data_IF_634291855954
#
_entry.id   IF_634291855954
#
_cell.length_a   1.000
_cell.length_b   1.000
_cell.length_c   1.000
_cell.angle_alpha   90.00
_cell.angle_beta   90.00
_cell.angle_gamma   90.00
#
_symmetry.space_group_name_H-M   'P 1'
#
loop_
_entity.id
_entity.type
_entity.pdbx_description
1 polymer ?
#
# COMPACT_ATOMS: atom_id res chain seq x y z
N UNK A 1 7.45 10.53 -80.05
CA UNK A 1 7.00 11.52 -78.81
C UNK A 1 5.72 12.82 -79.53
N UNK A 2 6.14 13.17 -80.77
CA UNK A 2 5.23 14.18 -81.73
C UNK A 2 4.02 13.41 -82.00
N UNK A 3 3.51 12.03 -82.40
CA UNK A 3 2.49 11.20 -82.07
C UNK A 3 1.84 11.09 -80.62
N UNK A 4 2.12 11.04 -79.37
CA UNK A 4 1.48 10.80 -78.34
C UNK A 4 0.54 12.64 -78.00
N UNK A 5 2.01 13.49 -78.07
CA UNK A 5 1.20 14.95 -77.79
C UNK A 5 -0.10 15.48 -78.66
N UNK A 6 -0.04 14.87 -80.28
CA UNK A 6 -0.74 15.08 -80.78
C UNK A 6 -2.46 13.94 -80.83
N UNK A 7 -2.41 13.20 -80.48
CA UNK A 7 -3.38 12.33 -80.33
C UNK A 7 -4.20 12.73 -79.02
N UNK A 8 -3.15 13.38 -77.90
CA UNK A 8 -3.72 14.06 -76.94
C UNK A 8 -4.54 15.16 -76.66
N UNK A 9 -4.32 16.12 -78.16
CA UNK A 9 -4.94 17.36 -78.45
C UNK A 9 -6.32 16.90 -79.46
N UNK A 10 -6.32 16.28 -79.52
CA UNK A 10 -6.97 15.72 -80.83
C UNK A 10 -8.16 14.51 -80.04
N UNK A 11 -7.97 14.68 -78.65
CA UNK A 11 -8.97 13.63 -77.48
C UNK A 11 -9.06 11.93 -78.54
N UNK A 12 -7.79 11.54 -79.14
CA UNK A 12 -7.83 10.24 -79.35
C UNK A 12 -6.94 9.72 -78.58
N UNK A 13 -6.52 9.37 -77.51
CA UNK A 13 -5.75 8.40 -76.95
C UNK A 13 -6.39 7.81 -76.07
N UNK A 14 -5.83 6.61 -76.47
CA UNK A 14 -6.34 5.31 -75.27
C UNK A 14 -6.21 5.35 -73.56
N UNK A 15 -7.01 5.32 -72.65
CA UNK A 15 -6.58 4.97 -71.77
C UNK A 15 -5.28 4.80 -71.07
N UNK A 16 -4.35 3.89 -71.94
CA UNK A 16 -2.78 3.71 -71.13
C UNK A 16 -1.73 4.71 -72.29
N UNK A 17 -2.16 5.14 -73.29
CA UNK A 17 -1.45 6.51 -74.03
C UNK A 17 -1.48 7.42 -72.69
N UNK A 18 -2.76 7.81 -72.39
CA UNK A 18 -2.90 8.77 -71.50
C UNK A 18 -1.96 8.36 -70.24
N UNK A 19 -2.21 7.74 -69.44
CA UNK A 19 -1.62 7.50 -68.21
C UNK A 19 0.02 7.50 -68.82
N UNK A 20 0.76 6.74 -69.88
CA UNK A 20 1.78 6.97 -70.35
C UNK A 20 2.49 8.37 -70.39
N UNK A 21 1.63 9.00 -71.10
CA UNK A 21 1.64 10.55 -71.01
C UNK A 21 1.48 11.77 -70.21
N UNK A 22 0.40 11.53 -69.11
CA UNK A 22 1.21 12.05 -68.06
C UNK A 22 2.34 11.21 -66.70
N UNK A 23 2.87 10.30 -66.90
CA UNK A 23 4.03 9.71 -66.74
C UNK A 23 5.34 10.57 -67.37
N UNK A 24 5.12 11.28 -68.90
CA UNK A 24 6.21 12.10 -69.13
C UNK A 24 6.34 13.44 -68.13
N UNK A 25 5.40 14.21 -67.24
CA UNK A 25 5.41 15.24 -66.78
C UNK A 25 5.76 14.73 -65.33
N UNK A 26 5.68 13.47 -65.40
CA UNK A 26 6.24 13.34 -64.30
C UNK A 26 8.00 13.05 -63.75
N UNK A 27 8.39 12.66 -64.81
CA UNK A 27 9.60 12.03 -64.71
C UNK A 27 10.52 13.70 -65.15
N UNK A 28 11.49 13.92 -64.28
CA UNK A 28 12.30 15.27 -65.11
C UNK A 28 13.53 15.41 -66.09
N UNK A 29 13.72 14.23 -66.61
CA UNK A 29 14.41 13.80 -67.81
C UNK A 29 14.28 14.05 -68.97
N UNK A 30 12.57 14.00 -69.17
CA UNK A 30 11.82 13.91 -70.18
C UNK A 30 11.10 15.12 -70.08
N UNK A 31 10.98 16.78 -69.64
CA UNK A 31 10.21 17.38 -69.46
C UNK A 31 10.54 18.07 -70.74
N UNK A 32 12.22 18.55 -70.72
CA UNK A 32 12.89 18.94 -71.84
C UNK A 32 12.11 18.26 -73.54
N UNK A 33 12.25 17.33 -73.56
CA UNK A 33 11.62 17.02 -74.90
C UNK A 33 10.40 17.12 -74.94
N UNK A 34 9.40 17.14 -74.03
CA UNK A 34 8.06 17.49 -73.98
C UNK A 34 7.59 18.63 -74.25
N UNK A 35 8.78 19.54 -73.82
CA UNK A 35 8.94 21.52 -73.84
C UNK A 35 9.02 21.62 -75.17
N UNK A 36 9.51 20.92 -75.89
CA UNK A 36 10.27 21.41 -77.36
C UNK A 36 9.02 20.99 -77.91
N UNK A 37 8.49 19.84 -77.69
CA UNK A 37 7.22 19.31 -78.63
C UNK A 37 6.28 19.98 -78.58
N UNK A 38 6.04 20.38 -77.25
CA UNK A 38 4.81 21.35 -76.86
C UNK A 38 5.03 22.92 -78.06
N UNK A 39 6.55 23.46 -78.12
CA UNK A 39 6.85 24.43 -78.60
C UNK A 39 6.83 24.75 -79.92
N UNK A 40 6.75 23.69 -80.17
CA UNK A 40 6.79 23.18 -81.82
C UNK A 40 5.52 23.02 -82.67
N UNK A 41 4.62 22.64 -81.76
CA UNK A 41 3.19 22.51 -82.17
C UNK A 41 2.66 23.75 -81.71
N UNK A 42 2.88 24.59 -80.96
CA UNK A 42 2.19 25.98 -80.30
C UNK A 42 2.61 26.88 -82.08
N UNK A 43 3.98 26.85 -82.57
CA UNK A 43 4.63 27.51 -83.70
C UNK A 43 3.54 27.10 -85.03
N UNK A 44 3.11 25.53 -84.96
CA UNK A 44 2.58 25.41 -86.23
C UNK A 44 0.84 25.43 -85.75
N UNK A 45 0.49 26.22 -85.19
CA UNK A 45 -1.03 26.78 -84.70
C UNK A 45 -1.36 27.50 -85.87
N UNK A 46 -2.54 27.78 -86.50
CA UNK A 46 -3.03 28.86 -87.38
C UNK A 46 -3.45 30.00 -86.42
N UNK A 47 -3.52 31.13 -86.33
CA UNK A 47 -3.84 32.19 -85.51
C UNK A 47 -4.71 33.02 -85.59
N UNK A 48 -5.83 32.04 -86.59
CA UNK A 48 -7.35 32.19 -87.12
C UNK A 48 -8.20 31.52 -86.05
N UNK A 49 -7.96 31.70 -84.88
CA UNK A 49 -9.18 31.56 -84.02
C UNK A 49 -9.57 32.23 -83.14
N UNK A 50 -10.45 33.07 -82.85
CA UNK A 50 -10.60 33.87 -81.71
C UNK A 50 -10.78 32.82 -80.59
N UNK A 51 -9.79 33.64 -79.46
CA UNK A 51 -9.39 33.02 -78.28
C UNK A 51 -10.50 32.63 -77.62
N UNK A 52 -11.10 31.60 -76.75
CA UNK A 52 -12.01 30.75 -76.38
C UNK A 52 -11.89 31.81 -75.29
N UNK A 53 -13.04 32.27 -74.79
CA UNK A 53 -13.74 32.64 -73.53
C UNK A 53 -13.32 32.05 -72.38
N UNK A 54 -12.01 32.40 -71.86
CA UNK A 54 -11.82 31.40 -70.59
C UNK A 54 -12.32 31.78 -69.24
N UNK A 55 -13.21 32.75 -69.33
CA UNK A 55 -13.99 33.59 -68.09
C UNK A 55 -14.51 33.02 -67.50
N UNK A 56 -15.19 31.45 -67.64
CA UNK A 56 -15.75 30.22 -66.96
C UNK A 56 -14.99 29.56 -66.43
N UNK A 57 -14.18 29.23 -67.14
CA UNK A 57 -12.98 28.07 -66.60
C UNK A 57 -12.19 28.91 -65.09
N UNK A 58 -11.95 30.05 -65.77
CA UNK A 58 -11.17 31.11 -64.73
C UNK A 58 -11.89 31.22 -63.38
N UNK A 59 -12.79 31.74 -63.14
CA UNK A 59 -13.91 31.37 -62.29
C UNK A 59 -13.99 30.54 -61.73
N UNK A 60 -14.21 29.03 -62.57
CA UNK A 60 -14.70 27.84 -61.68
C UNK A 60 -12.64 27.37 -60.57
N UNK A 61 -11.99 28.06 -61.24
CA UNK A 61 -10.53 27.67 -60.68
C UNK A 61 -10.52 28.61 -59.28
N UNK A 62 -10.53 30.21 -59.51
CA UNK A 62 -10.79 31.05 -58.17
C UNK A 62 -12.07 30.61 -57.31
N UNK A 63 -13.06 29.98 -57.59
CA UNK A 63 -13.84 29.23 -56.54
C UNK A 63 -13.44 28.42 -55.79
N UNK A 64 -12.71 27.13 -56.49
CA UNK A 64 -12.83 26.06 -56.02
C UNK A 64 -11.15 26.50 -54.82
N UNK A 65 -9.97 27.49 -55.36
CA UNK A 65 -9.17 28.20 -54.93
C UNK A 65 -9.60 29.19 -53.16
N UNK A 66 -10.63 29.55 -53.85
CA UNK A 66 -11.25 30.01 -52.22
C UNK A 66 -11.87 29.05 -51.28
N UNK A 67 -12.70 27.94 -51.97
CA UNK A 67 -13.28 27.06 -51.15
C UNK A 67 -11.95 26.38 -49.95
N UNK A 68 -11.08 26.24 -50.83
CA UNK A 68 -9.94 25.45 -50.18
C UNK A 68 -9.10 26.05 -49.15
N UNK A 69 -9.40 27.59 -49.52
CA UNK A 69 -8.46 28.32 -48.26
C UNK A 69 -9.59 28.49 -47.15
N UNK A 70 -10.70 28.57 -47.47
CA UNK A 70 -11.59 28.94 -46.50
C UNK A 70 -12.11 27.61 -45.84
N UNK A 71 -11.70 26.49 -46.23
CA UNK A 71 -11.78 25.21 -45.44
C UNK A 71 -10.54 24.83 -44.34
N UNK A 72 -9.61 25.41 -44.88
CA UNK A 72 -8.09 25.58 -43.80
C UNK A 72 -8.79 26.31 -42.44
N UNK A 73 -9.39 27.32 -42.08
CA UNK A 73 -9.39 28.05 -41.14
C UNK A 73 -10.60 28.11 -40.67
N UNK A 74 -11.18 26.65 -40.17
CA UNK A 74 -12.40 26.67 -38.95
C UNK A 74 -11.73 26.34 -38.21
N UNK A 75 -12.34 28.04 -37.21
CA UNK A 75 -11.81 28.25 -36.34
C UNK A 75 -11.73 27.33 -35.01
N UNK A 76 -10.72 26.76 -34.45
CA UNK A 76 -10.52 25.48 -33.88
C UNK A 76 -10.49 26.06 -32.45
N UNK A 77 -10.97 27.34 -32.10
CA UNK A 77 -10.92 28.35 -30.83
C UNK A 77 -12.16 27.36 -29.96
N UNK A 78 -12.55 26.65 -29.87
CA UNK A 78 -13.46 25.47 -29.61
C UNK A 78 -12.69 24.92 -28.77
N UNK A 79 -12.57 24.00 -29.95
CA UNK A 79 -11.10 22.71 -29.74
C UNK A 79 -9.96 23.18 -28.52
N UNK A 80 -9.61 24.23 -29.02
CA UNK A 80 -8.46 24.91 -28.26
C UNK A 80 -8.97 25.47 -26.54
N UNK A 81 -10.05 25.65 -26.36
CA UNK A 81 -10.85 26.03 -25.00
C UNK A 81 -10.91 24.85 -24.46
N UNK A 82 -11.66 23.51 -24.77
CA UNK A 82 -11.93 22.53 -24.10
C UNK A 82 -10.43 21.56 -24.02
N UNK A 83 -9.39 21.70 -24.59
CA UNK A 83 -8.15 21.17 -24.43
C UNK A 83 -8.17 21.80 -23.30
N UNK A 84 -7.59 23.42 -23.44
CA UNK A 84 -7.03 24.28 -21.93
C UNK A 84 -7.84 23.78 -20.75
N UNK A 85 -9.25 23.54 -21.20
CA UNK A 85 -10.21 23.29 -20.06
C UNK A 85 -9.97 21.95 -19.78
N UNK A 86 -9.86 21.06 -20.37
CA UNK A 86 -9.30 19.61 -19.99
C UNK A 86 -8.25 19.41 -19.15
N UNK A 87 -6.88 20.11 -19.49
CA UNK A 87 -5.63 19.79 -19.22
C UNK A 87 -5.77 20.92 -17.84
N UNK A 88 -6.43 21.81 -17.55
CA UNK A 88 -6.87 22.47 -15.94
C UNK A 88 -7.33 21.03 -15.13
N UNK A 89 -8.23 20.81 -15.25
CA UNK A 89 -8.82 20.19 -14.77
C UNK A 89 -8.06 18.42 -14.36
N UNK A 90 -7.23 17.91 -15.82
CA UNK A 90 -6.91 16.87 -15.88
C UNK A 90 -5.89 16.63 -14.77
N UNK A 91 -5.04 17.94 -15.03
CA UNK A 91 -3.51 17.77 -13.80
C UNK A 91 -4.16 17.98 -12.78
N UNK A 92 -4.77 18.26 -11.76
CA UNK A 92 -5.42 18.47 -10.58
C UNK A 92 -5.12 16.87 -10.26
N UNK A 93 -6.20 16.72 -11.25
CA UNK A 93 -7.09 14.77 -11.09
C UNK A 93 -5.85 14.04 -10.88
N UNK A 94 -5.35 14.54 -12.01
CA UNK A 94 -3.55 13.11 -12.01
C UNK A 94 -2.68 13.39 -11.01
N UNK A 95 -2.75 14.31 -10.28
CA UNK A 95 -1.65 14.68 -9.23
C UNK A 95 -2.69 14.67 -7.68
N UNK A 96 -4.18 14.34 -7.79
CA UNK A 96 -4.43 14.10 -6.73
C UNK A 96 -4.97 12.53 -6.70
N UNK A 97 -4.99 12.02 -8.24
CA UNK A 97 -4.88 10.25 -8.23
C UNK A 97 -3.38 9.61 -7.97
N UNK A 98 -2.28 10.39 -8.13
CA UNK A 98 -0.71 9.88 -7.46
C UNK A 98 -1.05 9.97 -6.51
N UNK A 99 -1.25 11.56 -6.08
CA UNK A 99 -1.50 11.28 -4.37
C UNK A 99 -2.12 10.61 -3.26
N UNK A 100 -3.52 10.05 -3.82
CA UNK A 100 -3.41 8.84 -3.21
C UNK A 100 -3.40 7.55 -3.89
N UNK A 101 -2.83 7.46 -4.74
CA UNK A 101 -1.58 5.74 -5.06
C UNK A 101 -0.78 6.14 -4.36
N UNK A 102 -0.30 6.96 -3.55
CA UNK A 102 0.96 7.04 -2.38
C UNK A 102 0.41 7.05 -1.38
N UNK A 103 -0.90 6.46 -1.14
CA UNK A 103 -1.43 6.53 0.29
C UNK A 103 -1.74 4.98 0.57
N UNK A 104 -1.22 4.20 1.15
CA UNK A 104 -0.88 2.56 1.21
C UNK A 104 -0.62 1.66 0.63
N UNK A 105 0.46 1.16 0.84
CA UNK A 105 1.26 -0.24 0.25
C UNK A 105 -0.39 -1.23 0.42
N UNK A 106 -1.21 -1.05 -1.09
CA UNK A 106 -1.99 -2.48 -0.51
C UNK A 106 -1.33 -3.74 -0.24
N UNK A 107 -1.86 -4.19 0.94
CA UNK A 107 -1.03 -5.11 1.41
C UNK A 107 -1.91 -6.15 0.12
N UNK A 108 -1.41 -6.62 -0.96
CA UNK A 108 -1.58 -7.81 -1.96
C UNK A 108 -1.66 -9.28 -1.21
N UNK A 109 -2.07 -9.69 -0.90
CA UNK A 109 -1.95 -10.89 -0.25
C UNK A 109 -1.98 -10.89 1.17
N UNK A 110 -2.40 -9.85 2.11
CA UNK A 110 -2.62 -10.33 3.19
C UNK A 110 -2.63 -11.63 4.01
N UNK A 111 -1.70 -12.02 4.81
CA UNK A 111 -2.14 -13.01 5.74
C UNK A 111 -2.26 -12.75 7.15
N UNK A 112 -3.03 -13.51 7.45
CA UNK A 112 -3.50 -13.37 9.26
C UNK A 112 -3.25 -14.42 9.75
N UNK A 113 -2.37 -14.50 10.97
CA UNK A 113 -2.33 -15.86 11.65
C UNK A 113 -2.92 -15.28 13.40
N UNK A 114 -4.18 -16.24 13.86
CA UNK A 114 -4.26 -16.02 14.73
C UNK A 114 -4.03 -16.88 15.76
N UNK A 115 -4.05 -17.27 17.09
CA UNK A 115 -3.94 -17.97 18.23
C UNK A 115 -5.12 -17.84 18.95
N UNK A 116 -5.97 -18.80 19.49
CA UNK A 116 -7.21 -18.72 20.46
C UNK A 116 -6.43 -18.23 21.98
N UNK A 117 -7.93 -18.43 23.29
CA UNK A 117 -6.98 -18.71 24.04
C UNK A 117 -6.21 -19.71 24.52
N UNK A 118 -5.75 -19.90 25.49
CA UNK A 118 -4.72 -21.04 25.71
C UNK A 118 -3.99 -22.11 24.84
N UNK A 119 -3.42 -21.03 23.64
CA UNK A 119 -2.59 -21.71 22.59
C UNK A 119 -1.75 -20.10 22.25
N UNK A 120 -0.69 -20.97 21.87
CA UNK A 120 0.53 -20.32 21.23
C UNK A 120 1.34 -20.81 20.14
N UNK A 121 1.82 -19.90 19.21
CA UNK A 121 2.27 -20.47 17.77
C UNK A 121 3.62 -19.79 17.44
N UNK A 122 4.52 -20.11 16.96
CA UNK A 122 5.45 -20.07 16.16
C UNK A 122 5.77 -19.88 14.71
N UNK A 123 6.26 -19.02 13.35
CA UNK A 123 6.80 -19.17 12.80
C UNK A 123 7.06 -18.32 11.97
N UNK A 124 7.70 -18.27 11.08
CA UNK A 124 9.23 -17.45 10.22
C UNK A 124 7.92 -16.69 9.26
N UNK A 125 8.24 -15.37 9.19
CA UNK A 125 8.09 -14.09 8.12
C UNK A 125 9.15 -13.98 7.38
N UNK A 126 8.14 -13.73 5.50
CA UNK A 126 8.86 -14.13 4.84
C UNK A 126 9.79 -13.08 4.63
N UNK A 127 10.39 -12.65 5.22
CA UNK A 127 11.99 -11.79 5.44
C UNK A 127 13.10 -12.81 6.32
N UNK A 128 12.36 -13.93 6.83
CA UNK A 128 13.57 -14.77 7.74
C UNK A 128 13.05 -14.56 9.06
N UNK A 129 12.75 -13.41 9.53
CA UNK A 129 12.23 -12.70 11.07
C UNK A 129 11.28 -14.21 11.43
N UNK A 130 11.25 -14.49 13.18
CA UNK A 130 10.78 -15.20 13.60
C UNK A 130 9.96 -14.72 14.83
N UNK A 131 8.61 -15.37 14.86
CA UNK A 131 7.03 -14.48 15.45
C UNK A 131 6.70 -15.57 16.55
N UNK A 132 6.84 -15.52 18.08
CA UNK A 132 5.99 -16.45 18.61
C UNK A 132 4.81 -15.47 19.11
N UNK A 133 3.79 -15.68 18.57
CA UNK A 133 2.39 -14.94 18.79
C UNK A 133 1.68 -15.56 20.09
N UNK A 134 1.44 -14.77 21.02
CA UNK A 134 0.58 -15.53 22.44
C UNK A 134 -1.05 -15.90 22.66
N UNK A 135 -1.28 -16.23 23.26
CA UNK A 135 -2.76 -16.85 23.50
C UNK A 135 -3.67 -15.38 23.20
N UNK A 136 -4.75 -15.27 22.31
CA UNK A 136 -6.12 -14.87 22.37
C UNK A 136 -5.13 -13.57 21.05
N UNK A 137 -4.23 -14.20 20.55
CA UNK A 137 -3.16 -12.40 19.63
C UNK A 137 -3.67 -13.36 17.85
N UNK A 138 -3.30 -11.91 17.20
CA UNK A 138 -3.57 -11.90 15.57
C UNK A 138 -2.99 -11.21 15.07
N UNK A 139 -1.91 -11.56 14.13
CA UNK A 139 -0.79 -10.68 12.89
C UNK A 139 -0.71 -10.94 11.98
N UNK A 140 -1.04 -9.43 11.20
CA UNK A 140 -1.06 -9.54 9.74
C UNK A 140 -0.05 -9.17 9.02
N UNK A 141 0.19 -9.75 8.12
CA UNK A 141 1.55 -9.60 7.37
C UNK A 141 1.18 -9.59 5.48
N UNK A 142 2.11 -9.15 5.09
CA UNK A 142 2.10 -9.64 3.34
C UNK A 142 2.79 -10.69 3.23
N UNK A 143 2.14 -11.45 1.96
CA UNK A 143 2.89 -12.71 1.46
C UNK A 143 4.86 -12.54 1.20
N UNK A 144 4.84 -11.44 0.96
CA UNK A 144 6.21 -10.58 0.27
C UNK A 144 6.30 -9.41 1.21
N UNK A 145 7.58 -8.73 1.61
CA UNK A 145 7.65 -7.43 1.66
C UNK A 145 7.97 -6.82 0.71
N UNK A 146 7.47 -6.18 0.12
CA UNK A 146 7.80 -5.13 -0.91
C UNK A 146 7.47 -3.68 -0.38
N UNK A 147 8.31 -2.96 -1.27
CA UNK A 147 8.14 -1.20 -0.59
C UNK A 147 9.76 -1.22 0.63
N UNK A 148 9.48 -0.07 1.13
CA UNK A 148 10.46 0.32 1.46
C UNK A 148 10.45 0.45 3.39
N UNK A 149 8.97 -0.46 3.72
CA UNK A 149 9.46 -1.13 5.36
C UNK A 149 8.67 -2.55 4.74
N UNK A 150 8.98 -3.10 5.84
CA UNK A 150 8.56 -4.50 6.33
C UNK A 150 7.32 -4.22 7.07
N UNK A 151 6.01 -4.31 6.49
CA UNK A 151 4.92 -3.48 7.90
C UNK A 151 3.95 -4.84 8.18
N UNK A 152 4.03 -4.82 9.71
CA UNK A 152 3.23 -6.43 9.96
C UNK A 152 2.21 -5.50 10.86
N UNK A 153 0.99 -5.85 11.32
CA UNK A 153 -0.12 -5.43 12.33
C UNK A 153 -0.08 -6.33 13.06
N UNK A 154 -0.16 -6.02 14.58
CA UNK A 154 -0.26 -6.44 15.91
C UNK A 154 -1.40 -6.86 16.90
N UNK A 155 -2.59 -7.52 17.03
CA UNK A 155 -3.48 -6.85 17.89
C UNK A 155 -3.04 -8.20 19.16
N UNK A 156 -2.87 -7.91 20.17
CA UNK A 156 -2.55 -9.23 21.16
C UNK A 156 -1.41 -8.83 21.66
N UNK A 157 -0.56 -9.76 22.22
CA UNK A 157 1.11 -10.20 22.18
C UNK A 157 1.77 -10.86 20.96
N UNK A 158 3.00 -10.52 20.78
CA UNK A 158 3.81 -11.15 19.96
C UNK A 158 5.01 -11.05 20.90
N UNK A 159 6.24 -11.77 20.23
CA UNK A 159 7.72 -11.97 20.77
C UNK A 159 8.15 -12.13 19.40
N UNK A 160 9.14 -11.22 18.63
CA UNK A 160 9.56 -10.88 17.35
C UNK A 160 10.93 -11.03 17.86
N UNK A 161 11.86 -12.18 16.98
CA UNK A 161 13.11 -12.16 16.68
C UNK A 161 13.47 -11.46 15.46
N UNK A 162 13.30 -10.05 15.05
CA UNK A 162 13.69 -10.33 13.45
C UNK A 162 15.26 -9.83 13.02
N UNK A 163 14.98 -10.50 11.75
CA UNK A 163 16.43 -10.81 10.85
C UNK A 163 16.47 -9.11 10.36
N UNK A 164 17.88 -8.89 10.24
CA UNK A 164 18.67 -7.36 10.37
C UNK A 164 18.18 -7.14 9.22
N UNK A 165 17.93 -6.02 8.94
CA UNK A 165 18.06 -5.90 7.19
C UNK A 165 18.32 -4.16 6.94
N UNK A 166 18.75 -3.35 6.16
CA UNK A 166 18.64 -1.93 6.07
C UNK A 166 17.01 -1.58 5.86
N UNK A 167 15.98 -2.46 5.18
CA UNK A 167 14.68 -1.94 5.79
C UNK A 167 14.15 -2.35 6.99
N UNK A 168 13.37 -1.02 7.81
CA UNK A 168 12.33 -1.08 8.94
C UNK A 168 11.68 -1.75 8.46
N UNK A 169 11.59 -2.80 10.17
CA UNK A 169 10.60 -3.67 10.18
C UNK A 169 9.47 -2.95 11.29
N UNK A 170 8.42 -2.49 10.52
CA UNK A 170 7.46 -1.92 11.37
C UNK A 170 6.17 -2.61 11.96
N UNK A 171 6.07 -2.37 13.51
CA UNK A 171 4.55 -3.35 13.57
C UNK A 171 3.78 -1.95 14.18
N UNK A 172 2.55 -2.21 13.36
CA UNK A 172 1.40 -1.22 13.79
C UNK A 172 0.85 -2.05 14.69
N UNK A 173 0.53 -1.75 15.62
CA UNK A 173 -0.60 -2.12 16.88
C UNK A 173 -1.56 -1.01 17.13
N UNK A 174 -2.69 -1.07 17.39
CA UNK A 174 -4.33 -0.15 17.59
C UNK A 174 -3.66 1.02 18.67
N UNK A 175 -2.85 0.61 19.67
CA UNK A 175 -1.92 1.92 20.21
C UNK A 175 -0.56 2.42 19.92
N UNK A 176 0.34 1.81 19.49
CA UNK A 176 1.56 2.46 19.18
C UNK A 176 2.41 1.52 17.95
N UNK A 177 3.14 2.75 17.45
CA UNK A 177 3.79 1.70 16.46
C UNK A 177 5.58 1.46 16.59
N UNK A 178 6.33 0.11 16.27
CA UNK A 178 7.18 -0.22 16.60
C UNK A 178 8.39 -0.16 15.37
N UNK A 179 9.27 0.65 15.01
CA UNK A 179 10.09 0.71 14.02
C UNK A 179 11.61 -0.36 14.79
N UNK A 180 12.19 -1.29 14.10
CA UNK A 180 12.85 -2.00 14.43
C UNK A 180 13.95 -2.02 12.85
N UNK A 181 15.38 -2.50 12.87
CA UNK A 181 16.46 -3.21 12.10
C UNK A 181 16.55 -4.70 12.27
N UNK A 182 16.84 -4.50 13.07
CA UNK A 182 17.09 -6.27 13.30
C UNK A 182 17.00 -6.61 14.67
N UNK A 183 16.51 -6.93 15.93
CA UNK A 183 15.93 -6.63 16.78
C UNK A 183 15.18 -7.87 17.63
N UNK A 184 15.43 -8.16 19.15
CA UNK A 184 14.70 -9.55 19.56
C UNK A 184 13.85 -8.74 20.80
N UNK A 185 12.30 -8.57 20.60
CA UNK A 185 11.70 -7.63 21.42
C UNK A 185 10.17 -8.52 21.64
N UNK A 186 9.15 -7.91 22.82
CA UNK A 186 8.42 -8.17 23.13
C UNK A 186 6.85 -7.25 22.94
N UNK A 187 6.56 -7.51 21.83
CA UNK A 187 5.05 -6.02 22.30
C UNK A 187 3.87 -6.93 22.93
N UNK A 188 2.85 -6.36 24.28
CA UNK A 188 1.80 -6.76 24.77
C UNK A 188 1.26 -5.73 24.04
N UNK A 189 0.04 -5.93 23.22
CA UNK A 189 -0.96 -4.52 23.27
C UNK A 189 -2.21 -5.14 23.20
N UNK A 190 -2.57 -5.69 24.36
CA UNK A 190 -4.29 -6.04 24.10
C UNK A 190 -5.36 -5.33 24.28
N UNK A 191 -6.51 -5.42 24.05
CA UNK A 191 -7.37 -3.94 24.25
C UNK A 191 -7.67 -3.50 25.88
N UNK A 192 -7.65 -4.65 26.63
CA UNK A 192 -7.71 -4.57 27.99
C UNK A 192 -6.62 -4.45 28.92
N UNK A 193 -5.56 -3.97 28.33
CA UNK A 193 -3.88 -4.31 29.19
C UNK A 193 -3.58 -3.06 28.57
N UNK A 194 -2.42 -2.16 29.40
CA UNK A 194 -1.59 -1.39 28.98
C UNK A 194 -0.47 -1.61 27.84
N UNK A 195 -0.91 -0.82 27.06
CA UNK A 195 -0.02 -1.23 25.82
C UNK A 195 1.88 -1.27 26.12
N UNK A 196 2.45 -2.09 25.87
CA UNK A 196 4.17 -2.19 26.44
C UNK A 196 4.83 -2.93 25.20
N UNK A 197 6.37 -2.29 25.05
CA UNK A 197 7.24 -2.75 24.45
C UNK A 197 8.42 -3.41 25.25
N UNK A 198 8.95 -4.17 25.32
CA UNK A 198 10.36 -4.64 25.94
C UNK A 198 11.31 -4.85 25.08
N UNK A 199 12.83 -4.40 24.97
CA UNK A 199 13.56 -4.65 24.49
C UNK A 199 14.34 -5.82 25.18
N UNK A 200 14.89 -6.71 24.40
CA UNK A 200 15.85 -7.71 24.86
C UNK A 200 17.50 -7.82 24.00
N UNK A 201 17.13 -7.19 22.64
CA UNK A 201 18.35 -7.20 22.32
C UNK A 201 18.39 -6.39 20.95
N UNK A 202 19.22 -5.37 20.70
CA UNK A 202 18.67 -4.50 19.46
C UNK A 202 19.17 -3.05 19.85
N UNK A 203 18.05 -2.16 19.16
CA UNK A 203 17.31 -0.64 19.43
C UNK A 203 15.72 -0.60 18.47
N UNK A 204 14.90 -0.34 19.95
CA UNK A 204 13.44 -0.02 19.43
C UNK A 204 13.69 1.45 19.09
N UNK A 205 12.37 1.96 17.92
CA UNK A 205 11.87 3.16 18.46
C UNK A 205 10.46 2.98 18.33
N UNK A 206 9.96 3.11 19.36
CA UNK A 206 8.10 3.11 20.09
C UNK A 206 7.69 4.50 19.61
N UNK A 207 6.78 4.61 19.02
CA UNK A 207 6.00 5.79 18.52
C UNK A 207 4.55 5.87 18.41
N UNK A 208 4.01 6.75 19.72
CA UNK A 208 2.89 7.00 20.15
C UNK A 208 1.60 7.03 18.89
N UNK A 209 0.52 7.15 19.21
CA UNK A 209 -0.23 7.61 18.24
C UNK A 209 -0.75 9.32 18.47
N UNK A 210 -0.27 9.90 19.40
CA UNK A 210 0.27 11.54 18.96
C UNK A 210 1.12 11.77 18.88
N UNK A 211 2.17 10.83 18.26
CA UNK A 211 3.80 11.21 17.83
C UNK A 211 4.70 11.08 18.65
N UNK A 212 4.44 11.30 20.00
CA UNK A 212 5.25 11.06 20.75
C UNK A 212 6.31 9.93 20.33
N UNK A 213 8.08 10.32 20.58
CA UNK A 213 8.73 9.11 19.93
C UNK A 213 9.78 8.62 21.24
N UNK A 214 9.65 7.23 21.49
CA UNK A 214 11.03 7.20 22.76
C UNK A 214 11.82 6.03 21.71
N UNK A 215 13.25 5.45 22.13
CA UNK A 215 14.32 4.76 21.58
C UNK A 215 14.38 3.82 23.05
N UNK A 216 14.47 2.70 23.41
CA UNK A 216 14.61 1.68 23.65
C UNK A 216 16.21 0.80 23.32
N UNK A 217 16.80 0.96 24.91
CA UNK A 217 18.16 0.11 25.05
C UNK A 217 17.76 -1.31 25.42
N UNK A 218 18.80 -2.42 25.16
CA UNK A 218 18.14 -3.57 25.89
C UNK A 218 18.07 -3.42 27.58
N UNK A 219 17.28 -4.59 27.87
CA UNK A 219 17.03 -4.10 29.59
C UNK A 219 15.71 -3.30 29.81
N UNK A 220 14.98 -2.45 28.50
CA UNK A 220 14.53 -1.24 29.06
C UNK A 220 12.69 -1.46 28.50
N UNK A 221 11.44 -0.97 28.99
CA UNK A 221 10.53 -1.44 28.58
C UNK A 221 9.95 0.33 28.56
N UNK A 222 8.94 0.39 27.59
CA UNK A 222 8.34 1.28 27.02
C UNK A 222 6.40 1.26 27.32
N UNK A 223 6.30 1.87 28.40
CA UNK A 223 4.75 1.50 28.98
C UNK A 223 3.87 2.83 28.21
N UNK A 224 2.94 2.43 27.35
CA UNK A 224 2.45 3.66 27.14
C UNK A 224 0.92 3.93 27.79
N UNK A 225 0.58 5.41 28.29
CA UNK A 225 -0.79 5.64 28.61
C UNK A 225 -1.72 5.69 27.69
N UNK A 226 -3.02 5.23 27.91
CA UNK A 226 -3.85 5.05 26.48
C UNK A 226 -4.64 6.37 26.88
N UNK A 227 -4.57 7.18 28.37
CA UNK A 227 -5.23 8.29 28.02
C UNK A 227 -4.95 9.27 27.17
N UNK A 228 -3.36 9.64 27.87
CA UNK A 228 -2.53 10.74 27.83
C UNK A 228 -1.91 10.31 26.33
N UNK A 229 -1.97 9.43 25.68
CA UNK A 229 -0.49 8.28 24.87
C UNK A 229 0.56 9.04 25.43
N UNK A 230 1.10 9.07 26.45
CA UNK A 230 2.69 9.62 27.32
C UNK A 230 3.17 7.99 27.09
N UNK A 231 4.67 8.53 26.71
CA UNK A 231 5.33 7.12 26.96
C UNK A 231 6.26 6.92 27.90
N UNK A 232 6.12 6.03 29.02
CA UNK A 232 7.42 5.77 30.23
C UNK A 232 8.42 4.58 29.98
N UNK A 233 9.34 4.79 30.01
CA UNK A 233 10.66 4.55 29.67
C UNK A 233 10.93 3.98 30.96
N UNK A 234 11.37 2.26 31.72
CA UNK A 234 11.83 1.82 32.80
C UNK A 234 12.46 0.86 32.54
N UNK A 235 13.49 0.74 33.16
CA UNK A 235 14.92 -0.14 33.36
C UNK A 235 14.18 -1.87 33.75
N UNK A 236 13.89 -2.69 32.96
CA UNK A 236 12.97 -3.75 33.26
C UNK A 236 14.10 -5.51 33.43
N UNK A 237 13.57 -6.70 34.03
CA UNK A 237 14.46 -7.61 33.84
C UNK A 237 13.04 -8.20 32.63
N UNK A 238 14.04 -8.19 31.42
CA UNK A 238 13.19 -8.72 29.94
C UNK A 238 12.87 -9.82 30.12
N UNK A 239 12.96 -10.88 31.03
CA UNK A 239 12.60 -12.41 31.18
C UNK A 239 11.14 -12.50 31.97
N UNK A 240 11.00 -11.16 32.64
CA UNK A 240 9.33 -11.20 33.22
C UNK A 240 9.00 -11.17 32.62
N UNK A 241 8.74 -10.70 31.10
CA UNK A 241 7.87 -10.15 29.85
C UNK A 241 8.22 -11.35 28.43
N UNK A 242 9.05 -12.48 28.71
CA UNK A 242 9.81 -12.90 27.38
C UNK A 242 9.20 -14.43 27.82
N UNK A 243 9.51 -14.80 29.17
CA UNK A 243 9.27 -16.00 29.92
C UNK A 243 8.51 -17.36 29.22
N UNK A 244 7.17 -16.41 28.90
CA UNK A 244 6.04 -16.80 28.15
C UNK A 244 5.80 -17.81 27.15
N UNK A 245 7.20 -17.39 26.12
CA UNK A 245 7.78 -18.02 25.07
C UNK A 245 8.51 -19.58 25.41
N UNK A 246 8.58 -19.85 26.52
CA UNK A 246 9.43 -21.04 26.82
C UNK A 246 8.19 -21.97 28.06
N UNK A 247 7.09 -21.48 28.02
CA UNK A 247 5.91 -22.15 28.72
C UNK A 247 5.95 -21.50 30.14
N UNK A 248 6.34 -20.71 30.27
CA UNK A 248 6.57 -19.96 31.96
C UNK A 248 6.07 -18.75 32.28
N UNK A 249 4.87 -18.65 32.90
CA UNK A 249 4.36 -17.12 33.65
C UNK A 249 5.68 -17.31 34.73
N UNK A 250 6.32 -15.85 35.05
CA UNK A 250 7.14 -14.78 35.94
C UNK A 250 6.36 -13.77 36.68
N UNK A 251 5.64 -13.88 37.67
CA UNK A 251 4.87 -12.39 38.43
C UNK A 251 6.09 -11.65 39.49
N UNK A 252 6.71 -10.91 39.23
CA UNK A 252 7.72 -10.00 40.54
C UNK A 252 6.98 -8.95 40.79
N UNK A 253 6.16 -9.23 42.03
CA UNK A 253 5.41 -8.16 42.86
C UNK A 253 4.81 -7.07 41.81
N UNK A 254 3.39 -8.23 41.40
CA UNK A 254 2.70 -7.63 40.42
C UNK A 254 1.62 -7.86 40.56
N UNK A 255 0.48 -6.75 40.47
CA UNK A 255 -0.99 -6.49 41.00
C UNK A 255 -1.33 -7.76 40.93
N UNK A 256 -2.25 -8.74 41.38
CA UNK A 256 -3.25 -9.51 41.39
C UNK A 256 -3.83 -9.44 39.93
N UNK A 257 -4.71 -8.05 39.54
CA UNK A 257 -5.76 -8.19 39.08
C UNK A 257 -4.77 -7.85 37.44
N UNK A 258 -3.63 -7.59 37.46
CA UNK A 258 -2.77 -7.68 36.29
C UNK A 258 -2.21 -9.45 36.10
N UNK A 259 -2.10 -10.05 37.07
CA UNK A 259 -1.82 -11.73 37.40
C UNK A 259 -3.07 -12.58 36.85
N UNK A 260 -4.29 -11.86 37.23
CA UNK A 260 -5.26 -12.82 36.76
C UNK A 260 -5.50 -12.30 35.08
N UNK A 261 -5.38 -11.04 34.31
CA UNK A 261 -5.50 -10.99 33.22
C UNK A 261 -4.48 -12.03 32.45
N UNK A 262 -3.42 -12.02 33.00
CA UNK A 262 -2.63 -13.05 32.26
C UNK A 262 -3.34 -14.40 32.35
N UNK A 263 -3.32 -15.13 33.82
CA UNK A 263 -4.26 -16.11 33.37
C UNK A 263 -5.35 -16.59 32.85
N UNK A 264 -6.19 -15.51 32.75
CA UNK A 264 -7.18 -15.92 32.02
C UNK A 264 -7.23 -15.96 30.83
N UNK A 265 -6.32 -15.47 30.35
CA UNK A 265 -5.34 -15.64 28.23
C UNK A 265 -5.04 -17.41 28.50
N UNK A 266 -3.71 -16.99 29.66
CA UNK A 266 -3.14 -18.65 29.73
C UNK A 266 -3.88 -19.50 29.64
N UNK A 267 -5.05 -19.69 30.57
CA UNK A 267 -5.60 -21.47 30.67
C UNK A 267 -7.44 -21.19 29.75
N UNK A 268 -7.41 -19.91 29.46
CA UNK A 268 -8.87 -19.64 28.69
C UNK A 268 -10.15 -20.19 29.31
N UNK A 269 -10.06 -19.04 30.71
CA UNK A 269 -11.03 -19.20 31.96
C UNK A 269 -11.32 -17.56 31.96
N UNK A 270 -12.42 -16.97 32.27
CA UNK A 270 -12.84 -15.94 32.95
C UNK A 270 -13.08 -16.20 34.60
N UNK A 271 -12.18 -15.20 35.12
CA UNK A 271 -11.86 -14.50 36.47
C UNK A 271 -12.62 -13.25 36.88
N UNK A 272 -13.35 -13.39 38.34
CA UNK A 272 -13.96 -12.56 38.96
C UNK A 272 -13.41 -12.10 40.25
N UNK A 273 -12.57 -10.86 40.17
CA UNK A 273 -12.08 -10.74 41.74
C UNK A 273 -13.40 -10.00 42.08
N UNK A 274 -14.20 -10.25 43.45
CA UNK A 274 -15.13 -9.65 44.00
C UNK A 274 -15.00 -8.29 44.55
N UNK A 275 -13.59 -8.38 45.05
CA UNK A 275 -13.17 -7.19 45.92
C UNK A 275 -11.96 -6.12 45.19
N UNK A 276 -12.10 -5.00 45.07
CA UNK A 276 -11.02 -4.28 44.38
C UNK A 276 -9.76 -4.42 45.33
N UNK A 277 -9.56 -4.67 46.39
CA UNK A 277 -8.84 -4.36 47.76
C UNK A 277 -8.00 -5.92 47.10
N UNK A 278 -7.96 -7.05 46.75
CA UNK A 278 -7.92 -7.57 46.16
C UNK A 278 -7.03 -7.68 45.36
N UNK A 279 -7.48 -6.99 43.97
CA UNK A 279 -7.03 -6.89 42.69
C UNK A 279 -5.49 -5.59 42.80
N UNK A 280 -5.76 -5.53 44.22
CA UNK A 280 -4.27 -4.67 44.05
C UNK A 280 -3.14 -5.39 45.14
N UNK A 281 -3.25 -6.02 45.78
CA UNK A 281 -2.28 -7.17 46.35
C UNK A 281 -1.27 -7.48 45.61
N UNK A 282 0.15 -7.76 45.68
CA UNK A 282 0.71 -7.89 45.12
C UNK A 282 1.22 -9.50 45.28
N UNK A 283 1.68 -9.98 44.43
CA UNK A 283 2.37 -11.44 44.31
C UNK A 283 3.77 -11.34 43.37
N UNK A 284 4.10 -12.53 43.97
CA UNK A 284 5.81 -13.39 43.32
C UNK A 284 5.11 -14.92 43.00
N UNK A 285 5.24 -14.98 41.95
CA UNK A 285 4.81 -16.67 41.35
C UNK A 285 6.03 -16.94 40.27
N UNK A 286 6.02 -17.97 40.20
CA UNK A 286 6.64 -18.58 38.69
C UNK A 286 5.26 -20.04 38.15
N UNK A 287 4.81 -19.83 36.98
CA UNK A 287 3.87 -20.64 36.80
C UNK A 287 4.68 -21.54 35.58
N UNK A 288 4.77 -22.94 35.68
CA UNK A 288 5.26 -23.74 33.96
C UNK A 288 4.64 -24.71 33.95
N UNK A 289 4.18 -25.71 35.08
CA UNK A 289 3.11 -26.90 34.51
C UNK A 289 1.68 -26.80 35.04
N UNK A 290 1.82 -25.90 36.29
CA UNK A 290 0.34 -26.11 37.04
C UNK A 290 -0.74 -26.14 36.29
N UNK A 291 -1.61 -26.78 36.57
CA UNK A 291 -2.93 -26.78 36.08
C UNK A 291 -3.72 -25.28 36.57
N UNK A 292 -4.72 -25.17 35.84
CA UNK A 292 -5.81 -24.00 37.02
C UNK A 292 -5.59 -24.27 38.60
N UNK A 293 -6.60 -26.02 38.93
CA UNK A 293 -6.53 -25.81 40.11
C UNK A 293 -5.73 -25.64 41.25
N UNK A 294 -3.97 -26.22 40.35
CA UNK A 294 -3.05 -25.78 41.88
C UNK A 294 -2.61 -24.68 41.29
N UNK A 295 -2.64 -23.42 40.47
CA UNK A 295 -2.46 -21.58 40.50
C UNK A 295 -3.29 -21.62 41.94
N UNK A 296 -5.20 -21.89 41.22
CA UNK A 296 -5.77 -21.71 42.44
C UNK A 296 -5.37 -21.86 43.53
N UNK A 297 -4.96 -22.24 44.06
CA UNK A 297 -4.83 -23.32 45.49
C UNK A 297 -3.24 -22.59 46.34
N UNK A 298 -2.53 -22.45 44.82
CA UNK A 298 -1.43 -21.74 45.96
C UNK A 298 -1.83 -20.23 46.02
N UNK A 299 -2.57 -19.37 45.22
CA UNK A 299 -3.03 -18.39 44.97
C UNK A 299 -4.04 -18.14 46.53
N UNK A 300 -4.70 -19.18 46.76
CA UNK A 300 -5.41 -19.05 48.17
C UNK A 300 -4.27 -19.53 49.38
N UNK A 301 -3.02 -20.23 49.04
CA UNK A 301 -2.30 -20.18 50.27
C UNK A 301 -1.28 -18.95 50.64
N UNK A 302 -1.15 -18.53 49.43
CA UNK A 302 -0.03 -17.03 49.78
C UNK A 302 -1.03 -16.05 49.76
N UNK A 303 -2.16 -16.11 49.39
CA UNK A 303 -3.21 -14.50 49.64
C UNK A 303 -4.45 -14.62 50.60
N UNK A 304 -4.99 -13.85 51.17
CA UNK A 304 -6.33 -14.20 52.15
C UNK A 304 -7.68 -14.09 50.81
N UNK A 305 -7.31 -15.00 50.10
CA UNK A 305 -8.42 -15.17 49.46
C UNK A 305 -9.14 -16.51 49.04
N UNK A 306 -10.72 -16.88 48.59
CA UNK A 306 -11.12 -18.10 48.56
C UNK A 306 -11.70 -18.18 46.85
N UNK A 307 -11.43 -19.22 46.11
CA UNK A 307 -12.38 -19.44 44.79
C UNK A 307 -13.29 -20.48 44.75
N UNK A 308 -14.41 -20.32 44.03
CA UNK A 308 -15.08 -21.13 43.34
C UNK A 308 -14.94 -21.27 42.16
N UNK A 309 -14.76 -22.63 41.70
CA UNK A 309 -14.47 -22.84 40.27
C UNK A 309 -15.75 -23.64 39.66
N UNK A 310 -16.61 -22.79 38.55
CA UNK A 310 -17.42 -23.32 38.08
C UNK A 310 -17.11 -24.01 36.92
N UNK A 311 -16.74 -25.51 36.26
CA UNK A 311 -16.34 -26.26 35.26
C UNK A 311 -17.03 -26.08 33.75
N UNK A 312 -18.71 -26.04 34.37
CA UNK A 312 -19.28 -26.01 32.79
C UNK A 312 -19.32 -24.67 32.36
N UNK A 313 -19.62 -23.14 32.90
CA UNK A 313 -19.04 -22.12 32.48
C UNK A 313 -18.01 -21.82 32.41
N UNK A 314 -16.32 -22.17 33.15
CA UNK A 314 -15.44 -22.22 32.63
C UNK A 314 -15.36 -20.68 33.40
N UNK A 315 -15.81 -20.59 34.49
CA UNK A 315 -15.77 -19.56 35.30
C UNK A 315 -15.63 -19.42 36.66
N UNK A 316 -14.45 -18.22 37.24
CA UNK A 316 -13.89 -18.57 38.55
C UNK A 316 -14.10 -17.10 39.08
N UNK A 317 -14.80 -17.21 40.41
CA UNK A 317 -15.13 -16.09 41.49
C UNK A 317 -14.34 -16.07 42.37
N UNK A 318 -13.39 -15.00 42.80
CA UNK A 318 -12.51 -15.04 43.56
C UNK A 318 -12.91 -14.27 44.78
N UNK A 319 -12.84 -14.51 45.79
CA UNK A 319 -13.87 -13.77 47.31
C UNK A 319 -12.36 -13.72 48.32
N UNK A 320 -12.79 -12.49 49.13
CA UNK A 320 -11.77 -12.15 50.10
C UNK A 320 -12.30 -12.96 51.09
N UNK A 321 -11.02 -13.93 51.93
CA UNK A 321 -11.24 -14.48 52.80
C UNK A 321 -10.77 -14.10 54.41
N UNK A 322 -10.71 -13.39 54.53
CA UNK A 322 -10.78 -12.17 55.63
C UNK A 322 -11.40 -12.28 56.63
N UNK A 323 -11.25 -12.28 57.71
CA UNK A 323 -12.61 -12.29 58.90
C UNK A 323 -13.15 -10.96 59.09
#
# INVERSE_FOLDING_TARGET
MKGFFKNYLENKCSESEFLAFLNMFLKPEKQTELGQSMQEHWKEMPLEQEAPDLSPTLHKIHFEINNRERGGKQNNRFVTYLTRIAAVLFIPLAIAFFLNIRKEPLMEGTQTISTPLASKTNFTLPDGSVVYLNAGSSLSFPKSFSGDKRLVKLDGEAYFDVAQSKRPFEVETPALTVDVYGTAFNIMAYNNALPEVTLERGKVAVTSKTGEQRFLNPGEQARIDTISHSIAVNKVETNLFTSWINNKLIFKNEPLGDVIQRLERWYNISIDIQDELLAQKRLNATIEYESVSEVMDLLEITLPLKFEYNKNERKLVIKNNEP
#
